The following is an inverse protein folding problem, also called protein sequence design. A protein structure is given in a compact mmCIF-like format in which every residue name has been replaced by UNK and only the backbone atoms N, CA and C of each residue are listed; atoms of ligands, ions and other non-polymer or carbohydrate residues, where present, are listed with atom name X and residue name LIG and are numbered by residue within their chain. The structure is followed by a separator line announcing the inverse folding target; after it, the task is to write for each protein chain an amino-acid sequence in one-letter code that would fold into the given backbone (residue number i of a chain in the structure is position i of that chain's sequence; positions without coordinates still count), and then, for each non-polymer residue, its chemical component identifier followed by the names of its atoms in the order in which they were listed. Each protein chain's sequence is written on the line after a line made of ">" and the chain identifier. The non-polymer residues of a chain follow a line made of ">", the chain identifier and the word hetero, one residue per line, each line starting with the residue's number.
data_IF_504105713451
#
_entry.id   IF_504105713451
#
_cell.length_a   1.000
_cell.length_b   1.000
_cell.length_c   1.000
_cell.angle_alpha   90.00
_cell.angle_beta   90.00
_cell.angle_gamma   90.00
#
_symmetry.space_group_name_H-M   'P 1'
#
loop_
_entity.id
_entity.type
_entity.pdbx_description
1 polymer ?
#
# COMPACT_ATOMS: atom_id res chain seq x y z
N UNK A 1 20.05 3.39 -28.84
CA UNK A 1 19.49 3.50 -29.59
C UNK A 1 17.86 4.10 -29.23
N UNK A 2 17.57 4.67 -29.40
CA UNK A 2 16.64 5.65 -28.89
C UNK A 2 15.09 4.64 -29.57
N UNK A 3 14.17 4.04 -28.59
CA UNK A 3 13.18 3.42 -29.07
C UNK A 3 11.89 4.51 -29.39
N UNK A 4 11.24 4.93 -30.00
CA UNK A 4 10.16 5.78 -30.12
C UNK A 4 9.11 4.61 -30.80
N UNK A 5 8.07 5.04 -29.91
CA UNK A 5 6.37 4.75 -30.20
C UNK A 5 5.11 5.39 -31.23
N UNK A 6 5.37 4.96 -32.34
CA UNK A 6 4.78 5.30 -33.44
C UNK A 6 2.79 5.41 -33.86
N UNK A 7 1.80 6.51 -33.15
CA UNK A 7 0.99 6.08 -33.00
C UNK A 7 0.03 6.46 -34.32
N UNK A 8 -0.10 5.73 -35.51
CA UNK A 8 -0.42 5.80 -36.93
C UNK A 8 -2.33 6.05 -36.57
N UNK A 9 -2.93 5.47 -36.41
CA UNK A 9 -4.03 5.36 -35.87
C UNK A 9 -5.41 5.51 -34.96
N UNK A 10 -6.20 6.31 -34.59
CA UNK A 10 -6.77 6.58 -33.51
C UNK A 10 -7.86 5.29 -33.26
N UNK A 11 -8.22 4.85 -32.27
CA UNK A 11 -8.89 4.16 -31.71
C UNK A 11 -10.65 4.61 -31.99
N UNK A 12 -11.65 3.99 -32.13
CA UNK A 12 -12.89 4.86 -32.26
C UNK A 12 -13.63 4.23 -31.65
N UNK A 13 -13.42 2.88 -31.39
CA UNK A 13 -14.38 2.14 -30.19
C UNK A 13 -13.44 0.71 -29.64
N UNK A 14 -13.67 0.75 -27.85
CA UNK A 14 -12.77 -0.30 -27.64
C UNK A 14 -13.84 -0.98 -26.56
N UNK A 15 -13.69 -2.10 -26.04
CA UNK A 15 -14.10 -2.80 -25.08
C UNK A 15 -12.90 -4.25 -24.61
N UNK A 16 -11.42 -3.92 -23.77
CA UNK A 16 -11.09 -4.31 -23.71
C UNK A 16 -10.65 -4.15 -21.76
N UNK A 17 -10.84 -5.85 -21.21
CA UNK A 17 -9.61 -6.03 -20.32
C UNK A 17 -8.90 -6.10 -20.34
N UNK A 18 -7.52 -5.22 -19.93
CA UNK A 18 -6.15 -5.32 -19.74
C UNK A 18 -5.66 -5.78 -18.17
N UNK A 19 -4.93 -6.99 -18.48
CA UNK A 19 -4.47 -7.60 -17.06
C UNK A 19 -2.78 -6.47 -16.94
N UNK A 20 -2.46 -5.48 -16.52
CA UNK A 20 -0.93 -5.30 -16.13
C UNK A 20 -0.34 -5.38 -14.68
N UNK A 21 0.85 -5.07 -15.05
CA UNK A 21 1.92 -5.79 -13.60
C UNK A 21 1.43 -4.47 -12.56
N UNK A 22 1.33 -5.38 -11.32
CA UNK A 22 1.58 -4.28 -10.10
C UNK A 22 2.50 -3.02 -9.90
N UNK A 23 2.25 -2.42 -9.55
CA UNK A 23 3.07 -1.13 -9.24
C UNK A 23 3.49 -0.81 -7.82
N UNK A 24 4.65 -0.58 -7.81
CA UNK A 24 4.67 -0.47 -6.05
C UNK A 24 4.15 0.69 -5.41
N UNK A 25 4.43 1.38 -6.17
CA UNK A 25 3.80 3.09 -5.17
C UNK A 25 2.05 2.90 -5.44
N UNK A 26 1.76 2.58 -6.38
CA UNK A 26 -0.03 2.11 -6.14
C UNK A 26 -0.10 1.25 -4.83
N UNK A 27 0.48 0.24 -4.75
CA UNK A 27 0.74 -0.70 -3.76
C UNK A 27 0.83 -0.71 -2.71
N UNK A 28 1.46 0.52 -2.61
CA UNK A 28 1.80 0.74 -1.39
C UNK A 28 1.04 1.72 -0.42
N UNK A 29 0.35 2.57 -1.54
CA UNK A 29 -0.58 3.51 -0.92
C UNK A 29 -2.03 3.34 -1.36
N UNK A 30 -2.67 1.54 -1.35
CA UNK A 30 -3.44 1.02 -1.16
C UNK A 30 -3.29 0.59 0.17
N UNK A 31 -2.63 -0.15 0.51
CA UNK A 31 -1.94 -0.35 1.67
C UNK A 31 -2.36 0.55 2.82
N UNK A 32 -1.91 1.46 2.98
CA UNK A 32 -2.20 2.75 3.64
C UNK A 32 -3.62 2.94 3.81
N UNK A 33 -4.48 3.37 2.35
CA UNK A 33 -5.60 3.41 2.54
C UNK A 33 -6.11 2.75 2.82
N UNK A 34 -5.84 1.03 2.46
CA UNK A 34 -6.90 0.23 3.16
C UNK A 34 -7.19 0.18 4.75
N UNK A 35 -5.87 0.47 5.42
CA UNK A 35 -6.02 0.38 6.26
C UNK A 35 -6.68 1.43 7.70
N UNK A 36 -6.84 2.61 6.73
CA UNK A 36 -7.56 3.74 7.53
C UNK A 36 -9.19 3.44 7.08
N UNK A 37 -9.16 2.55 6.40
CA UNK A 37 -11.11 1.95 5.87
C UNK A 37 -11.55 1.37 6.94
N UNK A 38 -13.33 1.22 6.97
CA UNK A 38 -13.83 1.03 7.54
C UNK A 38 -14.03 -0.62 7.12
N UNK A 39 -13.83 -1.58 7.84
CA UNK A 39 -14.20 -3.02 7.26
C UNK A 39 -12.99 -3.41 6.52
N UNK A 40 -13.62 -4.66 5.67
CA UNK A 40 -12.33 -5.75 4.96
C UNK A 40 -12.27 -4.85 3.41
N UNK A 41 -10.95 -4.01 3.10
CA UNK A 41 -10.56 -4.18 1.43
C UNK A 41 -9.70 -5.45 1.18
N UNK A 42 -9.80 -5.15 -0.10
CA UNK A 42 -9.20 -6.59 -0.76
C UNK A 42 -8.65 -6.18 -2.43
N UNK A 43 -7.23 -6.55 -2.54
CA UNK A 43 -6.26 -6.33 -3.71
C UNK A 43 -5.94 -7.49 -4.51
N UNK A 44 -6.40 -7.76 -5.77
CA UNK A 44 -5.57 -8.31 -6.56
C UNK A 44 -4.31 -8.04 -7.37
N UNK A 45 -3.53 -9.03 -7.56
CA UNK A 45 -2.01 -8.64 -8.54
C UNK A 45 -1.58 -7.15 -7.69
N UNK A 46 -1.63 -7.49 -6.21
CA UNK A 46 -0.76 -6.19 -5.25
C UNK A 46 0.64 -7.14 -5.55
N UNK A 47 1.73 -5.77 -5.63
CA UNK A 47 2.49 -6.00 -6.44
C UNK A 47 3.60 -6.29 -4.72
N UNK A 48 4.42 -7.72 -4.11
CA UNK A 48 4.44 -8.07 -3.81
C UNK A 48 6.26 -7.92 -3.24
N UNK A 49 6.83 -6.96 -3.82
CA UNK A 49 8.08 -6.16 -3.50
C UNK A 49 8.63 -5.80 -1.67
N UNK A 50 9.70 -5.73 -1.76
CA UNK A 50 10.26 -5.34 -0.84
C UNK A 50 9.40 -4.52 0.24
N UNK A 51 9.70 -3.43 -0.30
CA UNK A 51 8.85 -2.07 0.12
C UNK A 51 7.15 -1.98 0.19
N UNK A 52 6.48 -3.18 -0.36
CA UNK A 52 4.93 -3.46 0.22
C UNK A 52 5.13 -4.13 1.18
N UNK A 53 5.89 -5.27 1.04
CA UNK A 53 6.09 -6.33 2.50
C UNK A 53 6.29 -5.39 3.57
N UNK A 54 6.86 -4.46 3.67
CA UNK A 54 7.58 -3.41 4.42
C UNK A 54 6.72 -2.44 5.02
N UNK A 55 5.49 -1.87 4.12
CA UNK A 55 3.57 -1.41 4.23
C UNK A 55 2.98 -2.57 5.12
N UNK A 56 3.37 -3.05 4.29
CA UNK A 56 2.03 -4.38 5.09
C UNK A 56 2.90 -4.75 7.12
N UNK A 57 3.69 -5.03 6.73
CA UNK A 57 4.57 -5.38 8.09
C UNK A 57 4.08 -4.09 9.48
N UNK A 58 4.22 -2.62 8.46
CA UNK A 58 3.76 -1.64 9.58
C UNK A 58 2.68 -1.45 10.07
N UNK A 59 1.52 -1.70 8.99
CA UNK A 59 0.16 -1.78 9.60
C UNK A 59 -0.30 -2.32 10.11
N UNK A 60 0.50 -3.86 9.96
CA UNK A 60 0.38 -5.04 11.46
C UNK A 60 0.84 -4.15 12.39
N UNK A 61 1.80 -3.92 12.85
CA UNK A 61 2.43 -3.39 14.00
C UNK A 61 1.87 -2.19 14.61
N UNK A 62 0.52 -1.89 13.69
CA UNK A 62 -0.14 -0.48 14.03
C UNK A 62 -1.18 -1.30 14.36
N UNK A 63 -1.53 -2.37 14.65
CA UNK A 63 -3.01 -3.02 14.89
C UNK A 63 -4.02 -3.93 13.95
N UNK A 64 -3.31 -2.97 12.61
CA UNK A 64 -4.33 -3.69 11.67
C UNK A 64 -3.97 -4.94 11.19
N UNK A 65 -5.31 -6.20 11.07
CA UNK A 65 -5.33 -7.40 10.47
C UNK A 65 -4.91 -7.25 9.07
N UNK A 66 -4.07 -8.48 8.63
CA UNK A 66 -3.37 -8.57 7.02
C UNK A 66 -3.41 -9.77 6.64
N UNK A 67 -4.28 -10.59 5.64
CA UNK A 67 -4.08 -11.60 5.24
C UNK A 67 -3.87 -11.17 3.74
N UNK A 68 -3.12 -12.48 3.09
CA UNK A 68 -2.22 -12.43 2.09
C UNK A 68 -2.17 -13.73 1.73
N UNK A 69 -2.82 -14.24 0.98
CA UNK A 69 -3.27 -15.19 -0.05
C UNK A 69 -2.48 -15.17 -1.51
N UNK A 70 -2.16 -16.82 -1.93
CA UNK A 70 -2.01 -16.71 -3.45
C UNK A 70 -2.04 -15.31 -4.46
N UNK A 71 -3.39 -15.17 -4.61
CA UNK A 71 -4.41 -14.27 -5.72
C UNK A 71 -4.60 -13.16 -4.92
N UNK A 72 -4.23 -12.67 -3.76
CA UNK A 72 -5.26 -11.62 -3.46
C UNK A 72 -4.19 -11.36 -1.58
N UNK A 73 -4.43 -10.01 -1.71
CA UNK A 73 -4.31 -9.37 -0.35
C UNK A 73 -5.55 -8.64 0.33
N UNK A 74 -6.02 -9.17 1.91
CA UNK A 74 -6.71 -8.44 2.21
C UNK A 74 -6.40 -7.82 3.89
N UNK A 75 -7.31 -6.63 3.79
CA UNK A 75 -6.68 -5.65 4.90
C UNK A 75 -7.68 -5.32 5.38
N UNK A 76 -7.58 -5.61 7.31
CA UNK A 76 -9.27 -5.35 8.01
C UNK A 76 -8.76 -3.84 8.71
N UNK A 77 -9.19 -2.83 7.97
CA UNK A 77 -9.20 -1.60 8.32
C UNK A 77 -9.78 -1.30 9.14
N UNK A 78 -9.61 -0.03 10.64
CA UNK A 78 -9.96 -0.01 11.68
C UNK A 78 -10.50 1.38 11.43
N UNK A 79 -10.84 1.91 10.57
CA UNK A 79 -11.06 3.73 10.09
C UNK A 79 -9.95 4.51 10.80
N UNK A 80 -10.23 6.17 10.17
CA UNK A 80 -8.92 6.93 10.91
C UNK A 80 -9.07 6.90 12.29
N UNK A 81 -7.41 7.48 12.47
CA UNK A 81 -7.50 6.77 14.02
C UNK A 81 -7.68 5.55 14.52
N UNK A 82 -8.04 4.70 13.67
CA UNK A 82 -8.52 3.02 14.17
C UNK A 82 -6.91 1.95 14.60
N UNK A 83 -6.10 2.73 14.90
CA UNK A 83 -4.08 2.25 15.02
C UNK A 83 -4.45 2.09 16.44
N UNK A 84 -3.56 0.69 16.79
CA UNK A 84 -3.75 -0.01 18.68
C UNK A 84 -2.05 -0.88 17.92
N UNK A 85 -1.41 0.69 19.26
CA UNK A 85 -0.03 -0.22 18.85
C UNK A 85 0.48 0.47 20.60
N UNK A 86 1.26 -0.86 21.08
CA UNK A 86 2.43 -0.58 22.04
C UNK A 86 3.39 0.75 21.75
N UNK A 87 3.47 1.31 23.44
CA UNK A 87 4.32 2.50 23.11
C UNK A 87 5.61 2.28 22.54
N UNK A 88 6.27 2.97 22.15
CA UNK A 88 7.45 3.26 21.89
C UNK A 88 7.93 1.85 20.46
N UNK A 89 6.85 2.04 19.71
CA UNK A 89 7.15 0.75 18.26
C UNK A 89 8.44 1.61 17.57
N UNK A 90 8.75 0.58 16.72
CA UNK A 90 9.12 0.89 15.40
C UNK A 90 9.05 0.29 14.43
N UNK A 91 8.55 1.00 13.63
CA UNK A 91 8.37 0.96 12.22
C UNK A 91 9.71 1.17 11.20
N UNK A 92 9.56 0.08 10.01
CA UNK A 92 11.06 -0.05 9.33
C UNK A 92 10.21 0.01 7.84
N UNK A 93 10.51 1.37 7.57
CA UNK A 93 10.34 1.53 5.87
C UNK A 93 11.13 0.97 4.79
N UNK A 94 12.42 0.29 5.36
CA UNK A 94 13.60 -0.35 4.76
C UNK A 94 14.32 0.89 3.91
N UNK A 95 14.06 0.28 2.39
CA UNK A 95 14.77 1.56 1.65
C UNK A 95 13.65 2.75 0.49
N UNK A 96 12.44 2.36 1.35
CA UNK A 96 11.30 2.78 1.17
C UNK A 96 10.86 4.01 1.23
N UNK A 97 11.75 5.23 0.08
CA UNK A 97 11.05 6.44 0.00
C UNK A 97 9.39 6.81 0.23
N UNK A 98 8.79 6.47 -0.51
CA UNK A 98 6.98 6.21 -0.58
C UNK A 98 6.71 5.96 0.57
N UNK A 99 7.17 4.61 1.20
CA UNK A 99 6.63 3.95 2.78
C UNK A 99 6.73 4.90 3.56
N UNK A 100 8.07 5.68 3.81
CA UNK A 100 8.24 6.76 5.23
C UNK A 100 7.87 7.86 4.50
N UNK A 101 7.54 8.92 4.12
CA UNK A 101 6.98 9.88 3.87
C UNK A 101 5.48 9.67 4.21
N UNK A 102 5.05 8.79 3.01
CA UNK A 102 3.16 8.87 3.67
C UNK A 102 2.79 8.20 4.88
N UNK A 103 3.39 7.53 5.90
CA UNK A 103 3.40 6.89 6.70
C UNK A 103 3.20 7.77 7.54
N UNK A 104 4.14 9.21 7.84
CA UNK A 104 3.45 9.64 8.23
C UNK A 104 2.33 10.56 8.24
N UNK A 105 1.93 10.78 7.02
CA UNK A 105 0.40 11.29 7.17
C UNK A 105 -0.66 10.51 7.70
N UNK A 106 -0.66 9.42 7.79
CA UNK A 106 -1.46 8.48 8.95
C UNK A 106 -1.42 8.15 9.62
N UNK A 107 -0.30 8.49 10.67
CA UNK A 107 0.78 8.83 11.69
C UNK A 107 0.39 9.96 12.48
N UNK A 108 -0.42 11.03 11.91
CA UNK A 108 -0.20 12.36 12.23
C UNK A 108 -1.39 12.95 14.14
N UNK A 109 -2.08 12.20 13.51
CA UNK A 109 -2.51 11.64 14.82
C UNK A 109 -2.25 10.94 15.61
N UNK A 110 -1.35 10.26 15.94
CA UNK A 110 -1.17 8.95 16.62
C UNK A 110 -0.33 9.66 18.13
N UNK A 111 -1.09 9.71 19.53
CA UNK A 111 -1.34 9.84 20.62
C UNK A 111 0.19 9.53 21.17
N UNK A 112 1.13 8.77 20.80
CA UNK A 112 2.37 8.20 21.11
C UNK A 112 3.36 8.12 20.25
N UNK A 113 4.71 8.15 20.38
CA UNK A 113 5.94 8.67 19.69
C UNK A 113 6.35 7.61 19.19
N UNK A 114 6.26 7.08 17.90
CA UNK A 114 6.57 6.44 16.95
C UNK A 114 8.03 6.66 16.36
N UNK A 115 9.20 5.35 16.30
CA UNK A 115 9.98 5.87 15.16
C UNK A 115 10.13 4.92 13.99
N UNK A 116 10.26 5.66 12.98
CA UNK A 116 10.81 5.18 11.88
C UNK A 116 11.92 5.18 10.77
N UNK A 117 12.49 4.11 11.01
CA UNK A 117 14.01 4.05 10.03
C UNK A 117 13.52 3.44 8.96
#
# INVERSE_FOLDING_TARGET
>A
MSKFLLIKKKIKKFNLNIRVSGDKSLSIRWVLLASQAIGKSRAFNLLMSDDVIAALKSIQKLGIKVTVKKNYCEIYGNGINGFKYKKNIVLNAMNSGTLGRLILGVLIKSPEKIKII
#
